data_IF_456174540061
#
_entry.id   IF_456174540061
#
_cell.length_a   1.000
_cell.length_b   1.000
_cell.length_c   1.000
_cell.angle_alpha   90.00
_cell.angle_beta   90.00
_cell.angle_gamma   90.00
#
_symmetry.space_group_name_H-M   'P 1'
#
loop_
_entity.id
_entity.type
_entity.pdbx_description
1 polymer ?
#
# COMPACT_ATOMS: atom_id res chain seq x y z
N UNK A 1 -3.84 -34.71 7.86
CA UNK A 1 -4.24 -33.28 8.83
C UNK A 1 -2.70 -32.66 8.42
N UNK A 2 -1.94 -32.52 7.37
CA UNK A 2 -0.88 -31.85 7.23
C UNK A 2 -1.10 -31.09 5.83
N UNK A 3 -1.80 -31.21 4.58
CA UNK A 3 -1.86 -31.00 3.76
C UNK A 3 -3.10 -29.92 3.55
N UNK A 4 -4.50 -29.53 4.16
CA UNK A 4 -5.40 -29.36 4.69
C UNK A 4 -4.40 -27.40 6.08
N UNK A 5 -4.06 -27.77 5.97
CA UNK A 5 -3.70 -26.26 7.24
C UNK A 5 -2.17 -26.22 6.32
N UNK A 6 -1.30 -26.76 5.76
CA UNK A 6 -0.83 -26.15 5.39
C UNK A 6 -1.52 -24.92 4.07
N UNK A 7 -2.74 -25.59 3.23
CA UNK A 7 -3.12 -24.86 2.41
C UNK A 7 -4.01 -24.02 3.32
N UNK A 8 -4.76 -23.63 4.61
CA UNK A 8 -5.41 -22.71 5.20
C UNK A 8 -4.48 -21.79 5.40
N UNK A 9 -3.30 -22.16 6.14
CA UNK A 9 -2.35 -21.29 6.23
C UNK A 9 -1.56 -20.52 5.06
N UNK A 10 -1.60 -21.05 3.88
CA UNK A 10 -1.35 -20.12 2.71
C UNK A 10 -2.45 -19.42 2.35
N UNK A 11 -3.74 -19.76 2.60
CA UNK A 11 -4.39 -18.77 1.90
C UNK A 11 -4.65 -17.86 2.98
N UNK A 12 -4.25 -17.73 4.00
CA UNK A 12 -4.24 -16.74 4.80
C UNK A 12 -3.33 -15.96 4.74
N UNK A 13 -2.56 -16.47 4.76
CA UNK A 13 -0.93 -15.40 4.17
C UNK A 13 -1.11 -14.75 3.30
N UNK A 14 -1.65 -15.31 2.07
CA UNK A 14 -2.36 -14.55 0.71
C UNK A 14 -3.13 -13.38 1.30
N UNK A 15 -4.35 -13.65 2.23
CA UNK A 15 -5.76 -12.56 2.59
C UNK A 15 -4.59 -11.54 3.27
N UNK A 16 -3.65 -11.61 4.04
CA UNK A 16 -3.65 -10.72 5.30
C UNK A 16 -2.74 -9.47 4.33
N UNK A 17 -2.14 -9.25 3.24
CA UNK A 17 -2.34 -8.06 2.54
C UNK A 17 -3.13 -7.03 1.92
N UNK A 18 -4.00 -7.89 1.14
CA UNK A 18 -5.02 -7.58 0.65
C UNK A 18 -6.25 -6.89 1.45
N UNK A 19 -6.37 -7.40 2.61
CA UNK A 19 -7.42 -6.82 3.73
C UNK A 19 -7.00 -6.13 4.86
N UNK A 20 -5.52 -5.27 4.66
CA UNK A 20 -4.52 -4.62 5.27
C UNK A 20 -4.02 -3.54 5.02
N UNK A 21 -3.42 -3.92 3.63
CA UNK A 21 -2.50 -2.34 3.51
C UNK A 21 -3.31 -1.84 2.08
N UNK A 22 -4.01 -3.08 1.34
CA UNK A 22 -4.21 -2.60 0.28
C UNK A 22 -5.43 -0.99 0.61
N UNK A 23 -6.47 -1.42 1.40
CA UNK A 23 -7.84 -0.77 1.26
C UNK A 23 -7.32 0.73 1.82
N UNK A 24 -6.75 1.10 2.79
CA UNK A 24 -6.19 2.27 3.00
C UNK A 24 -5.15 2.69 2.48
N UNK A 25 -4.65 1.94 1.38
CA UNK A 25 -3.89 3.09 0.40
C UNK A 25 -4.45 3.16 -0.97
N UNK A 26 -5.28 2.33 -1.08
CA UNK A 26 -6.25 2.39 -1.89
C UNK A 26 -6.84 4.08 -2.14
N UNK A 27 -7.96 4.20 -1.19
CA UNK A 27 -8.76 5.20 -0.80
C UNK A 27 -7.37 6.41 -1.11
N UNK A 28 -6.81 6.22 -0.46
CA UNK A 28 -5.71 7.30 -0.64
C UNK A 28 -5.21 8.09 -1.68
N UNK A 29 -4.80 6.49 -2.42
CA UNK A 29 -4.62 6.80 -3.99
C UNK A 29 -5.49 7.04 -5.30
N UNK A 30 -6.66 6.73 -5.16
CA UNK A 30 -7.76 7.22 -5.30
C UNK A 30 -8.36 8.58 -5.16
N UNK A 31 -7.97 8.91 -4.01
CA UNK A 31 -8.18 10.62 -3.88
C UNK A 31 -6.92 11.77 -4.42
N UNK A 32 -5.99 10.64 -4.31
CA UNK A 32 -4.97 11.54 -4.83
C UNK A 32 -5.06 11.83 -6.76
N UNK A 33 -5.48 10.69 -7.16
CA UNK A 33 -5.86 10.99 -9.22
C UNK A 33 -7.01 11.55 -8.92
N UNK A 34 -7.83 11.68 -8.16
CA UNK A 34 -8.78 12.76 -8.16
C UNK A 34 -8.54 14.51 -7.78
N UNK A 35 -7.84 14.76 -6.86
CA UNK A 35 -6.93 16.05 -6.51
C UNK A 35 -6.28 16.52 -7.99
N UNK A 36 -5.37 15.33 -8.55
CA UNK A 36 -4.64 15.75 -9.47
C UNK A 36 -4.88 16.10 -10.66
N UNK A 37 -6.30 15.56 -10.48
CA UNK A 37 -7.06 16.22 -12.10
C UNK A 37 -8.07 17.44 -11.77
N UNK A 38 -7.94 18.00 -10.85
CA UNK A 38 -7.70 19.67 -10.42
C UNK A 38 -9.47 19.49 -10.25
N UNK A 39 -10.37 20.73 -10.72
CA UNK A 39 -11.69 20.96 -11.19
C UNK A 39 -12.38 19.57 -11.37
N UNK A 40 -11.81 19.77 -12.62
CA UNK A 40 -12.33 18.29 -13.56
C UNK A 40 -12.49 16.67 -12.24
N UNK A 41 -11.77 16.66 -11.46
CA UNK A 41 -11.84 15.52 -11.08
C UNK A 41 -12.59 15.44 -10.00
N UNK A 42 -13.84 16.75 -9.31
CA UNK A 42 -14.37 16.25 -8.77
C UNK A 42 -15.49 16.32 -9.15
N UNK A 43 -16.01 16.59 -10.26
CA UNK A 43 -17.12 16.32 -11.04
C UNK A 43 -17.66 14.69 -11.28
N UNK A 44 -18.68 14.47 -11.36
CA UNK A 44 -18.85 12.74 -11.95
C UNK A 44 -18.35 12.32 -13.39
N UNK A 45 -18.02 13.30 -13.98
CA UNK A 45 -17.43 13.11 -15.33
C UNK A 45 -15.90 12.20 -15.11
N UNK A 46 -15.74 12.54 -14.33
CA UNK A 46 -13.97 11.60 -13.89
C UNK A 46 -14.22 10.52 -13.53
N UNK A 47 -15.53 10.16 -13.09
CA UNK A 47 -15.63 9.06 -12.15
C UNK A 47 -15.02 8.99 -10.60
N UNK A 48 -14.24 9.53 -10.10
CA UNK A 48 -13.18 9.02 -9.22
C UNK A 48 -13.95 9.40 -7.72
N UNK A 49 -15.31 10.11 -7.81
CA UNK A 49 -16.21 10.55 -6.36
C UNK A 49 -16.68 8.99 -6.38
N UNK A 50 -17.28 8.41 -7.38
CA UNK A 50 -17.82 6.98 -7.07
C UNK A 50 -16.94 5.92 -7.15
N UNK A 51 -15.50 6.14 -7.29
CA UNK A 51 -14.86 4.79 -7.38
C UNK A 51 -14.14 4.80 -6.26
N UNK A 52 -14.47 6.03 -5.67
CA UNK A 52 -13.62 6.38 -3.97
C UNK A 52 -15.04 5.81 -2.86
N UNK A 53 -16.10 6.30 -2.89
CA UNK A 53 -17.21 5.36 -2.59
C UNK A 53 -17.52 4.52 -1.87
N UNK A 54 -17.47 3.61 -3.45
CA UNK A 54 -16.80 1.91 -3.55
C UNK A 54 -16.05 1.41 -2.63
N UNK A 55 -14.44 1.90 -3.42
CA UNK A 55 -13.54 1.37 -2.63
C UNK A 55 -13.13 1.60 -1.01
N UNK A 56 -14.05 2.59 -0.49
CA UNK A 56 -13.76 2.67 1.42
C UNK A 56 -14.41 1.54 1.78
N UNK A 57 -15.38 1.17 1.09
CA UNK A 57 -16.48 0.11 1.96
C UNK A 57 -15.28 -1.37 1.56
N UNK A 58 -14.59 -1.42 1.25
CA UNK A 58 -13.27 -2.43 1.78
C UNK A 58 -12.45 -2.00 2.80
N UNK A 59 -12.62 -1.04 3.51
CA UNK A 59 -11.91 -0.77 4.57
C UNK A 59 -12.96 -1.52 5.60
N UNK A 60 -13.91 -1.25 5.72
CA UNK A 60 -15.02 -2.00 6.84
C UNK A 60 -15.02 -3.20 6.24
N UNK A 61 -16.05 -3.62 5.48
CA UNK A 61 -16.22 -5.35 4.79
C UNK A 61 -14.96 -5.93 4.86
N UNK A 62 -15.43 -7.45 5.13
CA UNK A 62 -14.46 -8.50 5.14
C UNK A 62 -13.65 -8.52 6.66
N UNK A 63 -13.48 -7.11 7.49
CA UNK A 63 -13.33 -7.16 8.66
C UNK A 63 -12.48 -6.19 8.83
N UNK A 64 -12.94 -5.35 10.02
CA UNK A 64 -11.82 -3.76 10.42
C UNK A 64 -10.19 -3.68 10.09
N UNK A 65 -9.89 -2.87 9.80
CA UNK A 65 -8.20 -3.45 9.51
C UNK A 65 -7.40 -3.44 11.00
N UNK A 66 -7.97 -2.68 11.85
CA UNK A 66 -7.17 -2.98 13.15
C UNK A 66 -7.41 -4.63 13.82
N UNK A 67 -8.72 -5.13 14.13
CA UNK A 67 -8.23 -6.61 14.20
C UNK A 67 -7.83 -7.20 13.26
N UNK A 68 -7.66 -7.01 11.71
CA UNK A 68 -6.80 -8.13 11.32
C UNK A 68 -5.40 -8.07 11.28
N UNK A 69 -5.07 -6.41 11.55
CA UNK A 69 -3.48 -6.52 12.10
C UNK A 69 -3.18 -6.95 13.13
N UNK A 70 -4.06 -6.91 14.36
CA UNK A 70 -4.08 -8.16 15.29
C UNK A 70 -3.76 -9.40 15.23
N UNK A 71 -5.01 -10.01 13.98
CA UNK A 71 -4.74 -11.42 13.64
C UNK A 71 -3.17 -11.73 13.26
N UNK A 72 -2.67 -10.68 12.49
CA UNK A 72 -1.30 -10.93 12.14
C UNK A 72 -0.33 -10.59 12.97
N UNK A 73 -0.80 -9.63 14.38
CA UNK A 73 0.36 -9.77 15.12
C UNK A 73 0.46 -11.19 15.69
N UNK A 74 -1.02 -11.86 16.41
CA UNK A 74 -0.78 -13.05 16.89
C UNK A 74 0.28 -14.18 15.71
N UNK A 75 0.39 -14.08 14.87
CA UNK A 75 1.09 -14.96 14.61
C UNK A 75 2.20 -14.30 14.65
N UNK A 76 3.06 -13.85 14.05
CA UNK A 76 4.26 -13.13 14.64
C UNK A 76 4.85 -13.14 15.96
N UNK A 77 3.53 -12.95 17.11
CA UNK A 77 4.01 -13.04 18.57
C UNK A 77 4.31 -14.41 18.84
N UNK A 78 3.60 -15.14 18.16
CA UNK A 78 4.12 -16.86 18.53
C UNK A 78 5.51 -17.50 17.84
N UNK A 79 5.68 -16.60 16.35
CA UNK A 79 7.33 -16.37 15.75
C UNK A 79 7.87 -16.15 16.53
N UNK A 80 8.01 -14.94 17.13
CA UNK A 80 9.09 -14.52 18.21
C UNK A 80 9.32 -15.34 19.12
N UNK A 81 8.06 -15.71 19.86
CA UNK A 81 8.23 -16.70 21.01
C UNK A 81 8.86 -18.03 21.01
N UNK A 82 8.79 -18.71 19.58
CA UNK A 82 9.46 -19.40 18.97
C UNK A 82 11.23 -19.32 18.72
N UNK A 83 11.37 -18.25 18.12
CA UNK A 83 13.11 -17.87 18.19
C UNK A 83 13.12 -17.45 19.87
N UNK A 84 13.01 -17.16 20.58
CA UNK A 84 13.32 -16.48 21.72
C UNK A 84 13.54 -18.15 22.57
N UNK A 85 12.89 -18.80 22.68
CA UNK A 85 12.62 -20.27 23.32
C UNK A 85 13.45 -21.30 22.54
N UNK A 86 14.38 -20.49 21.40
CA UNK A 86 15.67 -21.75 20.67
C UNK A 86 15.19 -22.77 20.09
N UNK A 87 13.65 -23.01 19.90
CA UNK A 87 12.75 -24.38 18.85
C UNK A 87 12.43 -23.34 17.36
N UNK A 88 12.28 -22.67 16.68
CA UNK A 88 13.00 -21.76 15.99
C UNK A 88 12.37 -22.78 14.85
N UNK A 89 10.52 -23.32 14.05
CA UNK A 89 10.57 -23.92 12.47
C UNK A 89 9.67 -23.11 12.51
N UNK A 90 10.03 -21.88 11.63
CA UNK A 90 9.27 -20.80 11.06
C UNK A 90 8.94 -20.94 9.60
N UNK A 91 7.44 -20.69 9.19
CA UNK A 91 7.35 -20.55 8.01
C UNK A 91 7.95 -19.64 7.04
N UNK A 92 8.38 -19.74 5.52
CA UNK A 92 9.03 -19.23 4.87
C UNK A 92 8.46 -17.74 4.75
N UNK A 93 7.39 -16.92 4.95
CA UNK A 93 7.19 -15.93 5.32
C UNK A 93 7.65 -14.96 6.53
N UNK A 94 7.87 -15.70 7.72
CA UNK A 94 8.01 -15.22 8.65
C UNK A 94 10.11 -15.61 9.08
N UNK A 95 10.14 -16.15 8.54
CA UNK A 95 11.76 -17.13 8.37
C UNK A 95 13.06 -15.75 9.13
N UNK A 96 12.50 -14.87 8.52
CA UNK A 96 13.24 -13.39 8.32
C UNK A 96 13.33 -12.98 9.98
N UNK A 97 12.34 -13.33 11.07
CA UNK A 97 12.59 -13.46 12.44
C UNK A 97 14.10 -13.94 13.06
N UNK A 98 14.14 -15.25 12.41
CA UNK A 98 15.23 -15.97 12.75
C UNK A 98 16.55 -15.57 12.77
N UNK A 99 16.70 -14.42 11.44
CA UNK A 99 17.77 -14.56 10.48
C UNK A 99 18.85 -13.17 12.27
N UNK A 100 20.04 -13.28 11.69
CA UNK A 100 20.73 -12.74 12.96
C UNK A 100 20.42 -11.36 12.59
N UNK A 101 20.40 -10.36 13.79
CA UNK A 101 20.28 -8.72 13.37
C UNK A 101 21.65 -8.03 12.63
N UNK A 102 20.99 -7.67 11.88
CA UNK A 102 22.33 -6.22 10.75
C UNK A 102 22.32 -4.78 11.42
N UNK A 103 23.47 -4.60 12.11
CA UNK A 103 23.93 -3.39 12.08
C UNK A 103 23.90 -2.17 11.53
N UNK A 104 23.82 -2.19 10.62
CA UNK A 104 23.77 -1.21 9.06
C UNK A 104 23.41 -1.87 8.21
N UNK A 105 22.40 -0.90 6.93
CA UNK A 105 21.76 -0.99 5.86
C UNK A 105 23.56 -1.16 4.94
N UNK A 106 23.27 -2.08 3.96
CA UNK A 106 24.38 -2.00 2.83
C UNK A 106 23.63 -0.44 1.89
N UNK A 107 22.85 -0.20 1.75
CA UNK A 107 22.49 1.12 1.16
C UNK A 107 23.60 2.16 0.74
N UNK A 108 23.90 2.32 -0.28
CA UNK A 108 25.19 3.10 -0.46
C UNK A 108 24.50 4.30 -1.61
N UNK A 109 24.45 4.04 -2.78
CA UNK A 109 23.40 5.09 -3.61
C UNK A 109 22.25 4.20 -4.09
N UNK A 110 21.24 5.25 -4.71
CA UNK A 110 19.80 4.22 -5.07
C UNK A 110 20.45 3.92 -6.64
N UNK A 111 20.89 3.53 -6.77
CA UNK A 111 21.22 3.00 -8.58
C UNK A 111 21.67 1.53 -8.14
N UNK A 112 22.69 1.54 -7.12
CA UNK A 112 23.67 0.02 -7.21
C UNK A 112 22.99 -0.61 -5.52
N UNK A 113 21.52 -0.15 -5.35
CA UNK A 113 20.72 -0.82 -4.39
C UNK A 113 20.22 -2.13 -5.12
N UNK A 114 20.66 -3.21 -4.62
CA UNK A 114 19.83 -4.55 -5.65
C UNK A 114 18.68 -4.96 -4.45
N UNK A 115 18.02 -5.95 -4.72
CA UNK A 115 16.88 -6.03 -5.01
C UNK A 115 17.06 -6.88 -3.16
N UNK A 116 18.03 -7.66 -3.57
CA UNK A 116 18.51 -8.43 -1.81
C UNK A 116 18.84 -7.31 -1.18
N UNK A 117 19.34 -6.21 -1.71
CA UNK A 117 19.92 -5.59 0.23
C UNK A 117 18.29 -4.50 0.08
N UNK A 118 17.64 -4.46 -0.69
CA UNK A 118 16.27 -4.03 -0.21
C UNK A 118 15.30 -4.78 0.43
N UNK A 119 15.40 -6.14 0.32
CA UNK A 119 14.77 -7.01 1.05
C UNK A 119 15.04 -7.11 2.54
N UNK A 120 16.59 -7.43 2.68
CA UNK A 120 17.89 -7.78 3.49
C UNK A 120 16.93 -5.90 4.53
N UNK A 121 17.04 -4.88 4.01
CA UNK A 121 16.74 -3.81 4.83
C UNK A 121 15.48 -3.76 5.40
N UNK A 122 14.29 -4.34 4.61
CA UNK A 122 13.42 -4.76 5.26
C UNK A 122 12.71 -5.67 6.06
N UNK A 123 13.59 -6.75 6.08
CA UNK A 123 13.65 -7.56 7.02
C UNK A 123 13.92 -7.33 8.23
N UNK A 124 15.55 -6.82 8.27
CA UNK A 124 15.89 -6.00 9.43
C UNK A 124 14.64 -4.91 10.28
N UNK A 125 14.01 -4.16 9.86
CA UNK A 125 13.40 -3.54 10.61
C UNK A 125 12.16 -4.02 10.95
N UNK A 126 11.01 -4.93 10.24
CA UNK A 126 10.10 -5.80 10.16
C UNK A 126 10.64 -6.70 11.46
N UNK A 127 11.65 -7.25 11.41
CA UNK A 127 12.36 -7.63 12.35
C UNK A 127 12.42 -7.14 13.69
N UNK A 128 12.93 -5.96 13.91
CA UNK A 128 13.01 -5.36 15.12
C UNK A 128 11.82 -5.01 15.30
N UNK A 129 11.26 -4.32 14.65
CA UNK A 129 9.76 -4.13 15.08
C UNK A 129 8.81 -5.26 15.62
N UNK A 130 8.61 -6.56 15.52
CA UNK A 130 8.32 -7.13 15.56
C UNK A 130 8.88 -7.80 17.21
N UNK A 131 10.43 -7.80 17.47
CA UNK A 131 10.83 -8.50 18.60
C UNK A 131 10.67 -7.06 19.78
N UNK A 132 10.03 -5.85 19.30
CA UNK A 132 9.94 -4.37 20.08
C UNK A 132 8.90 -4.66 20.59
N UNK A 133 7.59 -4.95 19.55
CA UNK A 133 6.30 -5.10 19.99
C UNK A 133 5.87 -6.51 20.63
N UNK A 134 6.63 -7.78 20.75
CA UNK A 134 7.01 -8.73 21.85
C UNK A 134 7.31 -8.63 22.80
N UNK A 135 8.53 -7.69 23.46
CA UNK A 135 9.32 -7.31 24.65
C UNK A 135 8.07 -6.45 25.35
N UNK A 136 7.72 -5.63 24.21
CA UNK A 136 6.36 -4.75 25.16
C UNK A 136 4.93 -5.33 25.53
N UNK A 137 4.94 -6.27 24.93
CA UNK A 137 3.77 -7.54 25.32
C UNK A 137 4.10 -7.98 26.25
N UNK A 138 5.31 -8.66 26.14
CA UNK A 138 5.34 -9.54 27.77
C UNK A 138 5.48 -8.76 29.17
N UNK A 139 6.06 -7.30 28.59
CA UNK A 139 6.04 -6.40 29.92
C UNK A 139 4.84 -6.37 30.34
N UNK A 140 3.96 -5.58 29.87
CA UNK A 140 2.75 -5.74 30.15
C UNK A 140 1.81 -6.76 30.54
N UNK A 141 1.91 -7.89 30.16
CA UNK A 141 1.83 -9.47 30.64
C UNK A 141 2.05 -9.96 31.49
N UNK A 142 3.60 -8.87 32.45
CA UNK A 142 3.69 -9.35 33.77
C UNK A 142 3.42 -8.51 34.79
N UNK A 143 2.47 -7.12 34.08
CA UNK A 143 2.28 -6.15 35.19
C UNK A 143 0.25 -6.68 34.94
N UNK A 144 0.12 -7.14 34.34
CA UNK A 144 -1.57 -7.29 33.97
C UNK A 144 -2.17 -8.15 33.30
N UNK A 145 -3.76 -8.74 33.48
CA UNK A 145 -3.86 -9.51 32.87
C UNK A 145 -3.55 -9.97 31.07
N UNK A 146 -3.35 -11.40 30.70
CA UNK A 146 -3.12 -11.10 28.95
C UNK A 146 -3.62 -10.70 28.42
N UNK A 147 -4.76 -10.14 28.23
CA UNK A 147 -5.73 -9.58 27.73
C UNK A 147 -5.53 -7.99 27.49
N UNK A 148 -5.63 -7.72 28.83
CA UNK A 148 -5.38 -6.60 28.86
C UNK A 148 -3.54 -6.05 28.39
N UNK A 149 -2.87 -6.90 29.18
CA UNK A 149 -1.53 -6.76 28.02
C UNK A 149 -1.47 -6.51 26.63
N UNK A 150 -2.04 -7.34 25.87
CA UNK A 150 -2.44 -7.26 24.71
C UNK A 150 -2.89 -6.19 23.97
N UNK A 151 -4.18 -5.55 25.10
CA UNK A 151 -4.98 -4.08 24.63
C UNK A 151 -3.66 -3.24 24.74
N UNK A 152 -3.22 -2.81 25.65
CA UNK A 152 -1.58 -2.20 25.96
C UNK A 152 -0.71 -2.12 25.20
N UNK A 153 -0.32 -3.30 24.17
CA UNK A 153 0.42 -3.63 23.42
C UNK A 153 0.09 -2.86 21.66
N UNK A 154 -1.30 -3.11 21.48
CA UNK A 154 -1.50 -3.01 20.66
C UNK A 154 -1.42 -2.32 19.10
N UNK A 155 -1.01 -0.89 19.78
CA UNK A 155 -0.30 0.20 18.97
C UNK A 155 0.85 -1.02 18.47
N UNK A 156 1.39 -1.61 19.38
CA UNK A 156 3.24 -1.37 18.78
C UNK A 156 2.68 -3.03 17.96
N UNK A 157 1.90 -3.66 18.23
CA UNK A 157 1.47 -5.38 17.74
C UNK A 157 1.27 -4.62 16.19
N UNK A 158 0.41 -3.98 15.99
CA UNK A 158 -0.06 -3.11 14.42
C UNK A 158 1.41 -2.67 13.93
N UNK A 159 1.73 -2.17 14.43
CA UNK A 159 3.48 -1.46 13.37
C UNK A 159 3.78 -2.70 13.07
N UNK A 160 4.07 -3.68 13.78
CA UNK A 160 4.91 -4.96 13.36
C UNK A 160 4.20 -6.05 12.31
N UNK A 161 2.64 -5.40 12.22
CA UNK A 161 2.22 -6.42 11.19
C UNK A 161 2.36 -5.56 10.17
N UNK A 162 2.22 -4.51 10.29
CA UNK A 162 2.17 -3.32 9.17
C UNK A 162 3.58 -3.24 8.76
N UNK A 163 4.89 -3.79 9.26
CA UNK A 163 6.07 -3.87 8.32
C UNK A 163 6.11 -5.43 7.96
N UNK A 164 5.56 -6.84 8.74
CA UNK A 164 5.68 -7.97 8.12
C UNK A 164 4.93 -7.44 6.41
N UNK A 165 3.66 -7.12 6.45
CA UNK A 165 3.34 -7.25 5.50
C UNK A 165 3.67 -6.49 4.56
N UNK A 166 4.37 -4.84 4.55
CA UNK A 166 4.79 -4.31 3.76
C UNK A 166 6.36 -5.01 2.86
N UNK A 167 7.04 -5.95 3.94
CA UNK A 167 8.33 -7.16 3.45
C UNK A 167 8.01 -7.94 2.46
N UNK A 168 6.47 -8.36 3.07
CA UNK A 168 5.77 -9.21 2.05
C UNK A 168 5.56 -8.67 0.82
N UNK A 169 5.13 -7.53 0.82
CA UNK A 169 4.88 -6.97 -1.11
C UNK A 169 5.80 -6.46 -1.63
N UNK A 170 6.89 -6.18 -0.84
CA UNK A 170 8.02 -5.50 -1.62
C UNK A 170 9.25 -6.58 -1.62
N UNK A 171 8.90 -8.54 -0.99
CA UNK A 171 9.55 -8.91 -1.86
C UNK A 171 8.65 -10.09 -2.76
N UNK A 172 7.68 -10.05 -3.01
CA UNK A 172 6.98 -10.27 -3.71
C UNK A 172 7.56 -9.46 -5.11
N UNK A 173 6.83 -8.68 -5.13
CA UNK A 173 6.47 -7.46 -6.21
C UNK A 173 7.96 -7.53 -7.08
N UNK A 174 9.18 -7.90 -5.61
CA UNK A 174 10.66 -7.67 -6.88
C UNK A 174 11.05 -9.00 -7.33
N UNK A 175 10.58 -10.16 -6.39
CA UNK A 175 10.57 -11.53 -7.10
C UNK A 175 9.92 -11.56 -8.32
N UNK A 176 8.24 -11.11 -8.28
CA UNK A 176 7.60 -11.27 -9.63
C UNK A 176 8.19 -11.05 -10.50
N UNK A 177 9.03 -9.31 -10.49
CA UNK A 177 9.40 -8.89 -11.79
C UNK A 177 10.47 -9.66 -12.18
N UNK A 178 11.55 -10.00 -11.11
CA UNK A 178 12.64 -10.52 -11.75
C UNK A 178 12.57 -11.97 -12.94
N UNK A 179 11.03 -12.35 -12.43
CA UNK A 179 10.53 -13.54 -13.46
C UNK A 179 9.94 -12.99 -15.23
N UNK A 180 9.95 -11.67 -15.40
CA UNK A 180 9.36 -11.35 -16.36
C UNK A 180 10.25 -11.50 -17.39
N UNK A 181 9.83 -12.23 -18.23
CA UNK A 181 10.71 -12.97 -19.56
C UNK A 181 11.45 -12.10 -20.60
N UNK A 182 10.59 -10.63 -20.63
CA UNK A 182 11.09 -9.72 -21.66
C UNK A 182 12.04 -8.84 -21.07
N UNK A 183 13.22 -8.26 -21.34
CA UNK A 183 13.43 -6.94 -21.10
C UNK A 183 12.64 -6.01 -21.21
N UNK A 184 12.38 -5.37 -22.10
CA UNK A 184 11.15 -4.61 -22.68
C UNK A 184 10.00 -4.04 -21.23
N UNK A 185 9.29 -5.30 -20.87
CA UNK A 185 8.76 -5.37 -19.66
C UNK A 185 9.59 -4.98 -18.30
N UNK A 186 10.33 -5.86 -18.13
CA UNK A 186 11.40 -6.05 -16.98
C UNK A 186 11.68 -4.93 -16.35
N UNK A 187 12.09 -3.97 -17.23
CA UNK A 187 13.00 -2.08 -16.84
C UNK A 187 12.12 -1.01 -16.09
N UNK A 188 10.51 -1.12 -16.88
CA UNK A 188 9.86 -0.43 -16.65
C UNK A 188 8.73 -0.87 -15.26
N UNK A 189 8.78 -2.23 -15.03
CA UNK A 189 8.13 -2.96 -13.97
C UNK A 189 9.18 -2.50 -12.42
N UNK A 190 10.73 -2.72 -13.03
CA UNK A 190 11.69 -2.77 -11.90
C UNK A 190 11.75 -1.19 -11.45
N UNK A 191 11.73 -0.51 -12.47
CA UNK A 191 11.72 1.10 -12.10
C UNK A 191 10.24 1.28 -10.91
N UNK A 192 8.89 0.54 -11.54
CA UNK A 192 7.90 0.87 -10.73
C UNK A 192 7.77 -0.01 -9.09
N UNK A 193 8.71 -0.76 -9.31
CA UNK A 193 8.88 -2.24 -8.24
C UNK A 193 9.71 -1.48 -6.76
N UNK A 194 10.58 -0.48 -7.48
CA UNK A 194 11.73 0.40 -7.10
C UNK A 194 10.99 1.46 -6.29
N UNK A 195 10.57 2.13 -6.98
CA UNK A 195 9.68 4.10 -6.84
C UNK A 195 8.56 3.12 -5.83
N UNK A 196 7.89 2.16 -5.79
CA UNK A 196 7.45 1.38 -4.79
C UNK A 196 8.03 1.37 -3.10
N UNK A 197 9.04 0.67 -3.36
CA UNK A 197 9.83 0.37 -2.33
C UNK A 197 10.49 1.45 -1.31
N UNK A 198 11.28 2.60 -2.20
CA UNK A 198 11.61 4.42 -1.87
C UNK A 198 10.27 4.40 -1.06
N UNK A 199 9.60 4.98 -1.73
CA UNK A 199 7.98 5.37 -0.95
C UNK A 199 8.03 4.53 0.32
N UNK A 200 8.29 3.47 0.64
CA UNK A 200 7.82 3.18 1.54
C UNK A 200 8.83 3.27 2.64
N UNK A 201 10.05 3.10 2.25
CA UNK A 201 11.22 3.40 3.07
C UNK A 201 11.21 4.71 3.48
N UNK A 202 10.62 5.89 2.49
CA UNK A 202 10.70 6.92 3.14
C UNK A 202 9.18 7.62 4.38
N UNK A 203 8.39 6.59 3.75
CA UNK A 203 6.98 6.79 4.77
C UNK A 203 7.19 6.62 5.57
N UNK A 204 8.58 5.60 5.66
CA UNK A 204 8.48 4.58 7.66
C UNK A 204 10.34 5.05 7.73
N UNK A 205 10.74 6.23 7.83
CA UNK A 205 12.21 6.50 7.52
C UNK A 205 12.62 6.50 9.16
N UNK A 206 11.54 7.05 10.39
CA UNK A 206 11.93 6.78 11.22
C UNK A 206 12.38 5.33 11.63
N UNK A 207 11.59 4.43 11.57
CA UNK A 207 11.69 2.75 11.20
C UNK A 207 13.14 2.43 11.07
N UNK A 208 13.76 3.02 10.10
CA UNK A 208 14.92 2.87 8.73
C UNK A 208 16.26 3.25 9.78
N UNK A 209 15.72 4.37 10.57
CA UNK A 209 16.84 5.09 11.08
C UNK A 209 17.25 5.04 12.54
N UNK A 210 16.47 3.73 13.10
CA UNK A 210 16.41 3.65 13.79
C UNK A 210 17.75 2.85 14.47
N UNK A 211 18.42 3.22 15.66
CA UNK A 211 20.00 2.74 16.20
C UNK A 211 21.14 3.02 14.99
N UNK A 212 20.93 3.85 14.13
CA UNK A 212 21.87 4.11 12.71
C UNK A 212 22.06 3.19 11.88
N UNK A 213 20.51 2.55 11.83
CA UNK A 213 20.96 1.63 10.69
C UNK A 213 21.17 1.95 9.06
N UNK A 214 19.87 3.09 8.91
CA UNK A 214 20.29 4.15 8.19
C UNK A 214 20.97 5.63 8.14
N UNK A 215 21.67 5.76 7.98
CA UNK A 215 22.25 7.49 8.02
C UNK A 215 20.93 8.28 7.35
N UNK A 216 21.40 9.58 7.54
CA UNK A 216 20.80 10.69 7.10
C UNK A 216 21.24 10.84 5.42
N UNK A 217 22.29 10.54 4.90
CA UNK A 217 22.88 10.78 3.64
C UNK A 217 22.12 9.25 2.51
N UNK A 218 21.97 8.49 3.58
CA UNK A 218 21.34 6.89 3.17
C UNK A 218 19.57 7.06 2.26
N UNK A 219 19.04 8.09 3.28
CA UNK A 219 17.45 8.50 3.27
C UNK A 219 17.73 9.42 2.40
N UNK A 220 18.79 10.19 1.88
CA UNK A 220 18.80 11.42 0.76
C UNK A 220 18.84 10.86 -0.22
N UNK A 221 19.73 9.45 -0.62
CA UNK A 221 19.88 8.79 -1.71
C UNK A 221 18.91 8.24 -1.89
N UNK A 222 17.75 8.03 -0.93
CA UNK A 222 16.44 7.23 -1.47
C UNK A 222 15.72 7.98 -1.79
N UNK A 223 15.76 9.01 -1.29
CA UNK A 223 14.94 10.55 -2.02
C UNK A 223 15.35 10.66 -2.79
N UNK A 224 16.46 10.61 -4.09
CA UNK A 224 17.21 10.69 -4.85
C UNK A 224 16.85 9.86 -6.02
N UNK A 225 16.55 8.30 -5.30
CA UNK A 225 16.25 7.36 -6.39
C UNK A 225 15.05 7.36 -6.33
N UNK A 226 13.70 8.08 -6.16
CA UNK A 226 12.86 8.11 -6.48
C UNK A 226 12.28 9.20 -7.27
N UNK A 227 13.03 10.31 -7.35
CA UNK A 227 12.69 11.35 -8.49
C UNK A 227 13.57 10.50 -9.85
N UNK A 228 14.69 9.75 -9.53
CA UNK A 228 15.01 9.33 -10.90
C UNK A 228 13.82 8.15 -11.01
N UNK A 229 13.47 7.36 -10.51
CA UNK A 229 12.66 6.30 -10.73
C UNK A 229 11.39 7.12 -11.91
N UNK A 230 10.84 8.33 -11.29
CA UNK A 230 9.68 8.44 -11.85
C UNK A 230 10.05 9.50 -12.83
N UNK A 231 11.14 10.07 -12.92
CA UNK A 231 11.93 10.62 -14.56
C UNK A 231 11.97 9.42 -15.42
N UNK A 232 12.42 8.27 -15.16
CA UNK A 232 12.69 6.82 -15.91
C UNK A 232 11.07 6.13 -16.52
N UNK A 233 9.60 6.13 -15.21
CA UNK A 233 8.86 6.21 -15.68
C UNK A 233 8.32 6.84 -16.80
N UNK A 234 8.22 8.05 -16.50
CA UNK A 234 6.98 8.97 -17.23
C UNK A 234 6.87 8.52 -18.83
N UNK A 235 8.17 8.02 -18.83
CA UNK A 235 7.65 7.66 -21.02
C UNK A 235 6.76 6.49 -20.71
N UNK A 236 6.62 5.64 -19.74
CA UNK A 236 5.92 4.57 -20.13
C UNK A 236 4.21 4.43 -19.07
N UNK A 237 4.43 5.97 -18.94
CA UNK A 237 2.95 6.17 -17.57
C UNK A 237 1.78 5.71 -17.59
N UNK A 238 1.54 6.43 -19.50
CA UNK A 238 0.72 5.45 -20.16
C UNK A 238 0.17 4.40 -20.49
N UNK A 239 1.25 3.78 -21.06
CA UNK A 239 1.46 2.48 -21.63
C UNK A 239 0.72 1.33 -20.25
N UNK A 240 1.11 1.42 -18.89
CA UNK A 240 1.63 0.87 -17.79
C UNK A 240 0.07 1.30 -17.45
N UNK A 241 -0.64 2.24 -18.10
CA UNK A 241 -1.97 2.06 -17.01
C UNK A 241 -2.82 1.76 -18.38
N UNK A 242 -2.56 1.55 -19.24
CA UNK A 242 -3.56 0.91 -21.11
C UNK A 242 -3.38 -0.29 -20.57
N UNK A 243 -1.96 -1.17 -19.69
CA UNK A 243 -1.95 -2.49 -19.63
C UNK A 243 -3.34 -3.14 -18.91
N UNK A 244 -3.57 -2.48 -18.20
CA UNK A 244 -4.48 -2.91 -17.53
C UNK A 244 -6.04 -3.10 -18.10
N UNK A 245 -6.26 -2.75 -19.55
CA UNK A 245 -7.09 -3.22 -20.49
C UNK A 245 -9.17 -2.87 -20.26
N UNK A 246 -8.75 -1.72 -19.15
CA UNK A 246 -10.17 -1.12 -19.30
C UNK A 246 -11.00 -0.52 -20.16
N UNK A 247 -12.09 -1.15 -20.67
CA UNK A 247 -12.81 -0.19 -21.73
C UNK A 247 -13.36 0.99 -21.33
N UNK A 248 -13.66 2.16 -22.10
CA UNK A 248 -14.51 3.15 -21.41
C UNK A 248 -15.46 2.76 -21.10
N UNK A 249 -15.91 2.37 -21.38
CA UNK A 249 -17.65 1.41 -20.73
C UNK A 249 -17.34 1.03 -19.46
N UNK A 250 -16.08 0.38 -19.00
CA UNK A 250 -16.01 -0.16 -17.45
C UNK A 250 -15.34 0.90 -16.95
N UNK A 251 -14.47 2.07 -17.11
CA UNK A 251 -14.33 2.94 -16.56
C UNK A 251 -15.20 4.03 -16.19
N UNK A 252 -15.95 4.20 -17.08
CA UNK A 252 -17.31 5.32 -16.18
C UNK A 252 -16.82 6.81 -17.06
N UNK A 253 -15.16 6.86 -17.39
CA UNK A 253 -15.01 8.59 -16.92
C UNK A 253 -14.61 8.99 -18.28
N UNK A 254 -15.52 9.77 -18.57
CA UNK A 254 -14.92 11.27 -19.69
C UNK A 254 -13.66 11.92 -19.46
N UNK A 255 -12.95 11.67 -18.51
CA UNK A 255 -11.80 12.00 -18.50
C UNK A 255 -10.60 11.29 -18.69
N UNK A 256 -10.95 9.73 -18.70
CA UNK A 256 -10.24 8.69 -18.85
C UNK A 256 -10.49 8.28 -19.92
N UNK A 257 -11.13 8.67 -20.81
CA UNK A 257 -11.12 8.28 -22.41
C UNK A 257 -10.13 7.36 -22.94
N UNK A 258 -10.52 6.49 -23.59
CA UNK A 258 -9.08 6.03 -24.55
C UNK A 258 -8.40 7.09 -25.48
N UNK A 259 -9.33 7.67 -26.33
CA UNK A 259 -9.35 8.65 -27.47
C UNK A 259 -8.53 9.58 -27.09
N UNK A 260 -8.73 10.10 -25.41
CA UNK A 260 -7.92 11.24 -25.40
C UNK A 260 -8.82 12.34 -25.62
N UNK A 261 -10.11 12.37 -26.05
CA UNK A 261 -10.97 12.98 -26.46
C UNK A 261 -11.62 13.71 -25.83
N UNK A 262 -10.97 14.28 -24.29
CA UNK A 262 -11.61 14.76 -22.86
C UNK A 262 -12.19 15.98 -22.98
N UNK A 263 -12.21 17.23 -23.88
CA UNK A 263 -13.13 18.32 -23.82
C UNK A 263 -14.19 18.31 -24.65
N UNK A 264 -14.49 17.64 -26.23
CA UNK A 264 -15.58 17.93 -26.75
C UNK A 264 -16.48 16.71 -25.74
N UNK A 265 -15.71 15.75 -25.66
CA UNK A 265 -16.98 14.76 -24.65
C UNK A 265 -17.26 14.93 -22.94
N UNK A 266 -16.68 15.82 -22.37
CA UNK A 266 -16.80 16.67 -21.58
C UNK A 266 -18.39 17.70 -21.47
N UNK A 267 -18.33 18.25 -23.01
CA UNK A 267 -19.12 19.22 -23.12
C UNK A 267 -20.65 18.70 -23.37
N UNK A 268 -19.71 17.40 -24.19
CA UNK A 268 -21.43 16.63 -24.60
C UNK A 268 -22.03 15.99 -23.24
N UNK A 269 -21.26 15.23 -22.39
CA UNK A 269 -21.87 15.17 -21.42
C UNK A 269 -22.45 16.21 -20.08
N UNK A 270 -22.21 16.88 -20.43
CA UNK A 270 -22.73 18.56 -19.79
C UNK A 270 -23.95 18.66 -19.69
N UNK A 271 -24.29 18.91 -21.41
CA UNK A 271 -25.40 19.30 -21.96
C UNK A 271 -26.44 17.92 -21.98
N UNK A 272 -25.53 16.68 -21.72
CA UNK A 272 -26.98 15.72 -21.57
C UNK A 272 -27.53 15.71 -19.82
N UNK A 273 -26.86 16.50 -19.33
CA UNK A 273 -27.41 16.02 -17.34
C UNK A 273 -28.60 16.88 -17.19
N UNK A 274 -29.09 16.34 -16.20
CA UNK A 274 -30.73 16.15 -16.41
C UNK A 274 -31.36 17.78 -16.15
N UNK A 275 -30.42 19.01 -15.77
CA UNK A 275 -30.43 20.31 -15.22
C UNK A 275 -30.83 20.90 -16.35
N UNK A 276 -30.28 20.00 -17.67
CA UNK A 276 -29.98 21.04 -18.69
C UNK A 276 -31.64 20.54 -19.71
N UNK A 277 -31.92 19.53 -19.07
CA UNK A 277 -33.38 19.36 -19.91
C UNK A 277 -34.09 20.78 -20.04
N UNK A 278 -34.25 21.40 -19.58
CA UNK A 278 -35.14 22.62 -19.30
C UNK A 278 -34.32 24.00 -18.99
N UNK A 279 -34.07 25.22 -20.46
CA UNK A 279 -33.26 26.66 -20.11
C UNK A 279 -34.14 27.31 -18.97
N UNK A 280 -34.70 26.42 -18.39
CA UNK A 280 -35.47 27.30 -16.55
C UNK A 280 -35.22 26.11 -15.82
N UNK A 281 -34.85 26.27 -14.68
CA UNK A 281 -34.77 25.36 -13.53
C UNK A 281 -36.47 25.93 -13.07
N UNK A 282 -37.39 24.41 -12.93
CA UNK A 282 -38.59 24.83 -12.36
C UNK A 282 -39.05 25.56 -10.89
N UNK A 283 -37.47 25.43 -10.22
CA UNK A 283 -37.82 26.21 -8.62
C UNK A 283 -37.03 27.45 -9.01
N UNK A 284 -36.76 27.70 -10.13
CA UNK A 284 -35.88 29.43 -9.85
C UNK A 284 -36.95 30.53 -10.10
N UNK A 285 -37.55 30.62 -10.75
CA UNK A 285 -38.49 31.18 -10.79
C UNK A 285 -39.55 31.69 -9.66
N UNK A 286 -39.79 30.61 -9.25
CA UNK A 286 -40.86 30.71 -7.73
C UNK A 286 -40.08 31.36 -6.72
N UNK A 287 -38.71 31.29 -6.16
CA UNK A 287 -37.84 31.75 -5.25
C UNK A 287 -37.28 33.29 -5.43
N UNK A 288 -37.20 33.21 -6.76
CA UNK A 288 -36.21 34.49 -7.11
C UNK A 288 -37.31 35.53 -7.17
N UNK A 289 -38.37 35.71 -7.67
CA UNK A 289 -39.68 36.50 -7.73
C UNK A 289 -40.31 36.66 -5.95
N UNK A 290 -39.89 35.65 -5.22
CA UNK A 290 -40.54 35.90 -3.48
C UNK A 290 -39.57 36.87 -3.25
N UNK A 291 -38.27 36.83 -3.35
CA UNK A 291 -37.04 37.44 -2.80
C UNK A 291 -36.80 38.82 -3.37
N UNK A 292 -37.53 39.32 -4.50
CA UNK A 292 -37.54 40.52 -5.09
C UNK A 292 -38.76 41.50 -5.09
#
# INVERSE_FOLDING_TARGET
MSLEKAHKNTLQNHQWPTVIEYPKRLKSGIEQCRLACGGHGYSLASAFPEIYAYSVGGCTYEGENIVMLLQVARFLMKAAEEVRGGKARLATICDYIAKPDSARSYMSRWDTYSDEHIVHDFEHVARNQVFRAFDILKRHQQESSPEEGWNRASVELCKASRMHVRLYLVRNFLEKVATAPETSLREPLTNLTRLYAFDLITACQGEFMKGGFMSERQADAIREGIYRCLERLRPNAVSLVDSWDFDDDELHSVLGRRDGNVYPALLEWAQKSQLNRTEKLGNGDELSEKLG
#
